data_IF_297784637899
#
_entry.id   IF_297784637899
#
_cell.length_a   1.000
_cell.length_b   1.000
_cell.length_c   1.000
_cell.angle_alpha   90.00
_cell.angle_beta   90.00
_cell.angle_gamma   90.00
#
_symmetry.space_group_name_H-M   'P 1'
#
loop_
_entity.id
_entity.type
_entity.pdbx_description
1 polymer ?
#
# COMPACT_ATOMS: atom_id res chain seq x y z
N UNK A 1 -16.02 -16.73 40.39
CA UNK A 1 -14.97 -17.55 39.23
C UNK A 1 -15.08 -16.85 37.92
N UNK A 2 -14.13 -16.08 37.85
CA UNK A 2 -14.83 -15.00 36.83
C UNK A 2 -14.11 -15.61 35.13
N UNK A 3 -14.67 -14.73 34.16
CA UNK A 3 -13.66 -14.46 32.90
C UNK A 3 -14.58 -14.04 31.92
N UNK A 4 -15.13 -13.12 32.48
CA UNK A 4 -15.83 -11.96 31.23
C UNK A 4 -14.83 -10.68 31.34
N UNK A 5 -13.72 -10.65 30.87
CA UNK A 5 -13.29 -8.88 30.98
C UNK A 5 -13.10 -9.11 29.57
N UNK A 6 -14.36 -8.36 28.61
CA UNK A 6 -14.48 -8.10 27.13
C UNK A 6 -13.00 -7.53 26.86
N UNK A 7 -12.47 -8.68 25.65
CA UNK A 7 -11.40 -8.85 24.93
C UNK A 7 -11.30 -6.76 24.91
N UNK A 8 -10.45 -6.36 25.22
CA UNK A 8 -10.31 -4.90 24.38
C UNK A 8 -9.12 -4.77 23.46
N UNK A 9 -8.67 -5.85 22.82
CA UNK A 9 -7.54 -5.95 22.18
C UNK A 9 -7.64 -7.12 21.02
N UNK A 10 -7.71 -6.42 20.23
CA UNK A 10 -7.87 -7.16 18.55
C UNK A 10 -6.82 -8.03 18.83
N UNK A 11 -6.80 -9.67 18.53
CA UNK A 11 -5.66 -11.00 18.89
C UNK A 11 -5.00 -10.79 17.22
N UNK A 12 -5.68 -9.97 16.56
CA UNK A 12 -4.94 -10.68 15.01
C UNK A 12 -4.14 -9.22 14.49
N UNK A 13 -4.31 -8.23 15.28
CA UNK A 13 -3.33 -7.28 15.18
C UNK A 13 -2.90 -5.99 16.24
N UNK A 14 -3.51 -6.68 17.36
CA UNK A 14 -3.13 -6.15 18.36
C UNK A 14 -3.96 -4.75 19.27
N UNK A 15 -4.62 -3.86 17.90
CA UNK A 15 -5.49 -2.94 18.19
C UNK A 15 -6.15 -2.90 19.02
N UNK A 16 -6.29 -1.56 19.78
CA UNK A 16 -6.77 -1.66 21.67
C UNK A 16 -8.01 -0.46 20.84
N UNK A 17 -9.00 -0.85 20.95
CA UNK A 17 -10.26 0.27 20.84
C UNK A 17 -10.40 1.19 22.15
N UNK A 18 -9.53 0.84 23.32
CA UNK A 18 -10.62 1.20 24.65
C UNK A 18 -10.04 3.09 24.32
N UNK A 19 -11.71 3.69 24.55
CA UNK A 19 -11.08 5.26 24.47
C UNK A 19 -9.88 5.53 25.23
N UNK A 20 -9.04 6.77 24.92
CA UNK A 20 -7.88 6.94 26.01
C UNK A 20 -8.17 7.39 27.27
N UNK A 21 -7.57 7.53 28.66
CA UNK A 21 -8.27 8.65 29.37
C UNK A 21 -8.90 9.48 28.63
N UNK A 22 -9.53 10.75 29.26
CA UNK A 22 -9.95 11.58 28.37
C UNK A 22 -9.48 13.03 29.07
N UNK A 23 -8.81 13.98 28.65
CA UNK A 23 -8.58 15.48 29.53
C UNK A 23 -9.41 15.78 30.10
N UNK A 24 -9.11 16.36 31.58
CA UNK A 24 -10.10 17.18 32.32
C UNK A 24 -10.88 18.19 31.68
N UNK A 25 -12.64 18.02 31.68
CA UNK A 25 -13.30 19.34 30.72
C UNK A 25 -12.37 20.38 31.84
N UNK A 26 -12.22 21.43 31.17
CA UNK A 26 -12.24 22.87 31.55
C UNK A 26 -13.31 23.31 31.64
N UNK A 27 -13.62 23.65 33.46
CA UNK A 27 -15.09 23.80 33.85
C UNK A 27 -15.06 25.32 33.72
N UNK A 28 -14.09 26.46 33.44
CA UNK A 28 -14.14 27.58 33.00
C UNK A 28 -14.65 27.73 31.51
N UNK A 29 -15.64 29.26 31.73
CA UNK A 29 -16.23 29.08 30.27
C UNK A 29 -15.32 29.48 29.17
N UNK A 30 -15.53 29.60 27.63
CA UNK A 30 -14.87 29.46 26.61
C UNK A 30 -14.57 31.34 27.08
N UNK A 31 -15.26 32.10 27.12
CA UNK A 31 -15.22 33.59 27.14
C UNK A 31 -14.67 33.74 28.36
N UNK A 32 -14.39 33.58 29.18
CA UNK A 32 -13.70 33.71 30.40
C UNK A 32 -12.29 33.40 29.67
N UNK A 33 -11.80 32.99 29.38
CA UNK A 33 -10.48 32.19 29.13
C UNK A 33 -10.22 32.77 27.64
N UNK A 34 -11.30 33.01 26.54
CA UNK A 34 -10.26 34.45 25.79
C UNK A 34 -10.48 35.95 26.32
N UNK A 35 -11.01 36.38 26.99
CA UNK A 35 -10.80 37.28 27.96
C UNK A 35 -9.34 37.45 28.84
N UNK A 36 -9.05 36.53 29.85
CA UNK A 36 -7.77 36.00 30.33
C UNK A 36 -6.49 36.44 29.42
N UNK A 37 -6.54 35.55 28.31
CA UNK A 37 -6.05 35.36 27.41
C UNK A 37 -5.51 36.68 26.54
N UNK A 38 -6.77 37.81 26.58
CA UNK A 38 -6.99 39.11 25.81
C UNK A 38 -6.28 40.32 26.40
N UNK A 39 -6.38 39.84 27.97
CA UNK A 39 -6.13 40.80 28.98
C UNK A 39 -4.79 40.59 29.95
N UNK A 40 -3.98 41.40 30.58
CA UNK A 40 -3.02 40.80 32.27
C UNK A 40 -4.37 41.21 33.11
N UNK A 41 -5.64 40.47 33.07
CA UNK A 41 -5.98 40.61 33.96
C UNK A 41 -6.12 38.74 35.00
N UNK A 42 -5.52 38.91 36.12
CA UNK A 42 -5.01 37.19 36.95
C UNK A 42 -6.22 36.12 36.97
N UNK A 43 -5.97 35.80 36.48
CA UNK A 43 -7.34 33.89 37.10
C UNK A 43 -7.74 34.31 38.44
N UNK A 44 -8.80 33.67 38.46
CA UNK A 44 -9.67 33.45 39.93
C UNK A 44 -9.15 32.19 40.50
N UNK A 45 -8.59 31.62 41.57
CA UNK A 45 -7.92 30.86 42.69
C UNK A 45 -8.68 29.52 41.88
N UNK A 46 -10.25 29.64 42.07
CA UNK A 46 -10.26 28.51 41.35
C UNK A 46 -10.37 28.44 39.99
N UNK A 47 -10.20 29.06 39.10
CA UNK A 47 -9.42 28.72 37.79
C UNK A 47 -8.65 28.08 37.58
N UNK A 48 -7.63 28.34 38.39
CA UNK A 48 -5.97 28.32 38.71
C UNK A 48 -6.17 26.78 39.18
N UNK A 49 -6.84 26.42 40.40
CA UNK A 49 -6.94 24.94 40.35
C UNK A 49 -7.10 24.36 38.99
N UNK A 50 -8.08 24.43 38.19
CA UNK A 50 -8.49 24.08 37.42
C UNK A 50 -7.43 24.15 36.05
N UNK A 51 -6.28 25.19 35.61
CA UNK A 51 -5.91 24.52 35.08
C UNK A 51 -4.56 24.01 35.41
N UNK A 52 -3.99 23.68 36.61
CA UNK A 52 -3.31 23.29 37.09
C UNK A 52 -3.44 21.81 37.33
N UNK A 53 -5.00 21.36 37.46
CA UNK A 53 -5.19 19.90 37.37
C UNK A 53 -4.62 19.64 35.84
N UNK A 54 -5.36 20.28 34.51
CA UNK A 54 -4.95 20.09 33.29
C UNK A 54 -3.49 19.90 32.94
N UNK A 55 -2.46 20.69 33.77
CA UNK A 55 -1.11 20.74 33.41
C UNK A 55 -0.35 19.74 34.21
N UNK A 56 -1.24 19.20 35.50
CA UNK A 56 -0.71 17.83 36.06
C UNK A 56 -1.28 16.53 35.17
N UNK A 57 -2.29 16.42 34.49
CA UNK A 57 -3.09 15.56 34.18
C UNK A 57 -2.17 15.66 32.54
N UNK A 58 -2.17 16.57 31.85
CA UNK A 58 -2.09 16.93 30.68
C UNK A 58 -0.40 16.30 29.74
N UNK A 59 0.41 16.06 30.85
CA UNK A 59 1.48 15.21 30.07
C UNK A 59 1.31 13.74 29.67
N UNK A 60 0.72 13.40 31.47
CA UNK A 60 0.53 12.02 30.94
C UNK A 60 -0.67 11.44 29.88
N UNK A 61 -1.47 12.36 29.29
CA UNK A 61 -2.45 12.27 28.20
C UNK A 61 -1.69 11.95 27.14
N UNK A 62 -0.70 13.29 27.20
CA UNK A 62 -0.37 13.76 25.33
C UNK A 62 0.57 12.10 25.37
N UNK A 63 1.48 11.75 26.18
CA UNK A 63 2.35 10.41 26.10
C UNK A 63 1.34 8.97 26.17
N UNK A 64 0.38 9.10 26.72
CA UNK A 64 -0.52 7.99 26.29
C UNK A 64 -1.03 7.98 24.58
N UNK A 65 -1.23 9.06 24.38
CA UNK A 65 -1.81 9.08 23.38
C UNK A 65 -0.68 8.98 22.05
N UNK A 66 0.67 9.75 22.41
CA UNK A 66 1.39 9.58 21.32
C UNK A 66 2.27 7.74 21.31
N UNK A 67 1.97 7.05 22.35
CA UNK A 67 2.23 5.82 22.97
C UNK A 67 1.44 5.15 22.02
N UNK A 68 -0.02 5.11 21.86
CA UNK A 68 -0.99 4.84 21.14
C UNK A 68 -0.80 5.25 19.64
N UNK A 69 -0.65 6.69 19.09
CA UNK A 69 0.10 6.79 17.83
C UNK A 69 1.06 5.80 17.03
N UNK A 70 1.98 5.57 18.13
CA UNK A 70 3.07 4.57 17.57
C UNK A 70 2.96 3.51 17.27
N UNK A 71 2.02 3.25 18.20
CA UNK A 71 1.74 1.27 18.16
C UNK A 71 1.28 1.43 16.57
N UNK A 72 -0.30 2.40 16.50
CA UNK A 72 -0.98 2.41 15.40
C UNK A 72 0.06 2.42 14.00
N UNK A 73 1.08 3.44 13.66
CA UNK A 73 1.89 3.41 13.16
C UNK A 73 2.84 1.90 12.46
N UNK A 74 3.34 1.51 13.53
CA UNK A 74 3.84 -0.10 13.84
C UNK A 74 2.88 -0.60 13.01
N UNK A 75 1.77 -0.84 13.67
CA UNK A 75 1.16 -2.29 12.83
C UNK A 75 0.66 -1.54 11.30
N UNK A 76 0.63 -0.23 11.21
CA UNK A 76 -0.06 0.19 10.18
C UNK A 76 1.43 -0.37 9.04
N UNK A 77 2.45 -0.22 9.28
CA UNK A 77 3.51 -0.01 8.72
C UNK A 77 4.18 -1.69 8.18
N UNK A 78 3.56 -2.91 9.15
CA UNK A 78 3.52 -4.45 9.30
C UNK A 78 2.73 -4.45 8.64
N UNK A 79 1.44 -4.40 8.24
CA UNK A 79 0.28 -4.73 7.36
C UNK A 79 0.38 -3.94 5.89
N UNK A 80 1.25 -3.21 5.69
CA UNK A 80 1.62 -2.33 4.47
C UNK A 80 2.46 -3.65 3.50
N UNK A 81 3.46 -3.80 4.62
CA UNK A 81 4.33 -4.46 4.17
C UNK A 81 4.48 -6.55 3.82
N UNK A 82 3.37 -6.72 4.91
CA UNK A 82 2.44 -7.80 4.17
C UNK A 82 1.77 -7.55 3.05
N UNK A 83 1.07 -6.59 2.95
CA UNK A 83 0.42 -6.73 1.29
C UNK A 83 1.21 -6.60 0.71
N UNK A 84 2.38 -5.86 0.10
CA UNK A 84 3.59 -5.40 -0.75
C UNK A 84 3.93 -7.28 -1.23
N UNK A 85 4.16 -7.87 0.27
CA UNK A 85 5.10 -9.71 0.04
C UNK A 85 4.05 -10.45 -0.81
N UNK A 86 2.60 -10.17 -0.47
CA UNK A 86 1.60 -11.18 -0.80
C UNK A 86 1.39 -10.65 -2.20
N UNK A 87 1.01 -9.58 -2.70
CA UNK A 87 1.14 -8.99 -4.09
C UNK A 87 2.22 -9.62 -4.31
N UNK A 88 3.68 -9.66 -4.11
CA UNK A 88 4.61 -9.92 -5.07
C UNK A 88 4.39 -11.43 -5.16
N UNK A 89 4.22 -11.91 -4.39
CA UNK A 89 3.95 -13.34 -4.24
C UNK A 89 2.64 -14.49 -5.02
N UNK A 90 1.81 -13.21 -5.71
CA UNK A 90 1.41 -13.32 -5.95
C UNK A 90 1.01 -12.90 -7.68
N UNK A 91 2.14 -12.27 -7.85
CA UNK A 91 2.55 -12.05 -8.88
C UNK A 91 3.55 -13.17 -9.72
N UNK A 92 4.31 -13.79 -8.87
CA UNK A 92 5.57 -14.81 -9.33
C UNK A 92 4.64 -15.69 -9.44
N UNK A 93 3.50 -16.08 -8.78
CA UNK A 93 2.87 -17.62 -8.65
C UNK A 93 2.46 -17.07 -10.13
N UNK A 94 1.04 -16.50 -10.32
CA UNK A 94 0.61 -16.00 -11.58
C UNK A 94 1.26 -15.95 -12.97
N UNK A 95 2.80 -15.53 -12.96
CA UNK A 95 3.74 -15.93 -13.88
C UNK A 95 4.28 -17.16 -13.48
N UNK A 96 4.29 -18.37 -13.09
CA UNK A 96 4.51 -19.32 -12.77
C UNK A 96 3.95 -19.75 -13.55
N UNK A 97 2.35 -20.20 -12.99
CA UNK A 97 1.33 -20.64 -13.46
C UNK A 97 0.86 -20.50 -15.03
N UNK A 98 1.64 -19.10 -15.58
CA UNK A 98 0.95 -18.97 -16.87
C UNK A 98 0.69 -20.17 -17.66
N UNK A 99 -0.58 -20.49 -18.11
CA UNK A 99 -0.94 -21.47 -19.63
C UNK A 99 0.43 -21.30 -20.58
N UNK A 100 1.10 -20.05 -20.85
CA UNK A 100 1.75 -20.04 -21.89
C UNK A 100 3.42 -20.42 -21.62
N UNK A 101 3.55 -20.76 -20.64
CA UNK A 101 5.01 -21.27 -19.77
C UNK A 101 4.76 -22.75 -20.03
N UNK A 102 3.78 -23.30 -20.87
CA UNK A 102 3.03 -25.04 -20.48
C UNK A 102 3.01 -25.31 -22.57
N UNK A 103 3.09 -24.14 -23.26
CA UNK A 103 2.89 -24.30 -25.14
C UNK A 103 3.93 -24.94 -25.42
N UNK A 104 4.12 -26.35 -26.20
CA UNK A 104 5.50 -26.71 -26.60
C UNK A 104 6.01 -25.96 -27.41
N UNK A 105 7.34 -26.29 -27.29
CA UNK A 105 8.13 -24.97 -28.89
C UNK A 105 7.52 -25.02 -30.05
N UNK A 106 7.34 -26.54 -30.38
CA UNK A 106 6.47 -26.76 -31.34
C UNK A 106 5.25 -25.92 -32.08
N UNK A 107 4.43 -26.03 -31.27
CA UNK A 107 3.36 -25.17 -30.93
C UNK A 107 3.65 -24.04 -31.36
N UNK A 108 4.02 -23.24 -30.43
CA UNK A 108 4.45 -21.86 -30.55
C UNK A 108 5.32 -21.32 -31.58
N UNK A 109 6.28 -22.36 -32.33
CA UNK A 109 6.85 -22.18 -33.80
C UNK A 109 5.66 -22.28 -35.02
N UNK A 110 4.82 -23.36 -34.64
CA UNK A 110 3.62 -23.09 -35.64
C UNK A 110 2.82 -21.37 -35.66
N UNK A 111 2.66 -21.21 -34.02
CA UNK A 111 1.65 -19.78 -34.08
C UNK A 111 2.58 -19.19 -34.86
N UNK A 112 3.95 -18.68 -34.24
CA UNK A 112 4.60 -17.79 -34.84
C UNK A 112 4.46 -17.69 -36.37
N UNK A 113 4.85 -18.79 -37.15
CA UNK A 113 4.56 -19.24 -38.60
C UNK A 113 3.34 -18.29 -39.20
N UNK A 114 2.65 -18.61 -38.80
CA UNK A 114 1.27 -17.46 -39.27
C UNK A 114 1.00 -16.33 -38.79
N UNK A 115 1.84 -15.73 -37.81
CA UNK A 115 1.60 -14.24 -37.60
C UNK A 115 3.03 -13.37 -37.93
N UNK A 116 3.61 -14.12 -39.16
CA UNK A 116 4.77 -13.38 -39.94
C UNK A 116 4.19 -13.52 -41.43
N UNK A 117 3.79 -12.31 -41.50
CA UNK A 117 3.36 -11.52 -42.97
C UNK A 117 3.81 -13.00 -44.08
N UNK A 118 3.35 -13.45 -45.27
CA UNK A 118 4.17 -13.84 -46.13
C UNK A 118 4.59 -13.09 -46.70
N UNK A 119 5.68 -13.31 -47.38
CA UNK A 119 6.94 -12.58 -48.22
C UNK A 119 6.03 -12.23 -49.69
N UNK A 120 5.19 -13.29 -49.97
CA UNK A 120 4.20 -13.04 -51.25
C UNK A 120 3.16 -11.92 -50.98
N UNK A 121 2.86 -11.61 -49.95
CA UNK A 121 1.60 -10.07 -50.04
C UNK A 121 2.16 -9.48 -49.03
N UNK A 122 3.48 -8.82 -48.87
CA UNK A 122 4.50 -7.74 -48.53
C UNK A 122 4.47 -6.86 -49.70
N UNK A 123 3.44 -6.16 -50.13
CA UNK A 123 3.51 -5.39 -50.76
C UNK A 123 4.82 -4.54 -51.23
N UNK A 124 5.44 -4.75 -51.83
CA UNK A 124 6.97 -4.11 -52.57
C UNK A 124 6.72 -2.93 -52.55
N UNK A 125 7.08 -2.60 -50.98
CA UNK A 125 7.42 -0.59 -50.48
C UNK A 125 6.83 -0.40 -49.26
N UNK A 126 6.79 -0.99 -48.31
CA UNK A 126 7.08 -1.21 -47.29
C UNK A 126 8.43 -1.27 -46.90
N UNK A 127 8.97 -0.73 -46.03
CA UNK A 127 10.36 -0.81 -45.28
C UNK A 127 9.58 -1.26 -44.37
N UNK A 128 10.91 -2.81 -44.25
CA UNK A 128 9.91 -3.52 -42.68
C UNK A 128 10.76 -2.70 -41.25
N UNK A 129 10.12 -1.88 -41.03
CA UNK A 129 10.61 -1.10 -39.42
C UNK A 129 10.93 -1.83 -38.81
N UNK A 130 12.17 -2.94 -38.44
CA UNK A 130 12.85 -3.26 -37.69
C UNK A 130 12.57 -2.88 -36.18
N UNK A 131 12.27 -1.26 -36.18
CA UNK A 131 11.76 -0.72 -34.64
C UNK A 131 10.50 -0.43 -34.56
N UNK A 132 9.23 -0.92 -35.69
CA UNK A 132 7.82 -0.76 -35.31
C UNK A 132 7.56 -1.73 -34.00
N UNK A 133 7.27 -1.48 -32.96
CA UNK A 133 6.85 -2.10 -31.30
C UNK A 133 5.53 -2.31 -31.75
N UNK A 134 4.93 -2.53 -32.73
CA UNK A 134 3.76 -2.75 -33.14
C UNK A 134 4.11 -4.69 -33.92
N UNK A 135 5.27 -5.09 -34.03
CA UNK A 135 5.51 -5.96 -35.08
C UNK A 135 5.02 -7.01 -33.85
N UNK A 136 4.64 -7.96 -34.69
CA UNK A 136 4.11 -9.32 -34.11
C UNK A 136 5.12 -9.56 -33.12
N UNK A 137 6.35 -10.04 -34.15
CA UNK A 137 7.67 -11.01 -33.13
C UNK A 137 8.01 -10.26 -32.40
N UNK A 138 8.60 -8.55 -32.12
CA UNK A 138 8.54 -7.95 -31.01
C UNK A 138 7.75 -8.30 -30.07
N UNK A 139 6.25 -8.20 -30.25
CA UNK A 139 5.54 -8.29 -29.14
C UNK A 139 5.06 -9.49 -28.24
N UNK A 140 5.43 -11.26 -29.31
CA UNK A 140 5.30 -12.00 -28.53
C UNK A 140 7.04 -12.26 -28.22
N UNK A 141 7.96 -11.33 -28.33
CA UNK A 141 9.34 -11.40 -27.91
C UNK A 141 9.27 -10.88 -26.44
N UNK A 142 8.51 -10.43 -26.21
CA UNK A 142 7.95 -9.92 -24.23
C UNK A 142 7.68 -10.61 -23.68
N UNK A 143 6.96 -11.83 -23.93
CA UNK A 143 6.17 -12.45 -23.40
C UNK A 143 7.22 -13.40 -22.45
N UNK A 144 8.04 -14.14 -22.78
CA UNK A 144 8.87 -15.10 -21.31
C UNK A 144 9.78 -15.14 -22.32
N UNK A 145 11.05 -16.23 -22.04
CA UNK A 145 12.50 -16.07 -22.20
C UNK A 145 12.39 -17.13 -23.33
N UNK A 146 11.92 -18.39 -23.07
CA UNK A 146 11.79 -19.41 -24.43
C UNK A 146 11.49 -18.52 -25.68
N UNK A 147 10.07 -17.90 -25.52
CA UNK A 147 8.92 -17.27 -26.71
C UNK A 147 10.35 -16.47 -27.44
N UNK A 148 11.11 -15.77 -26.44
CA UNK A 148 12.38 -14.30 -26.94
C UNK A 148 13.07 -15.24 -27.85
N UNK A 149 13.61 -16.27 -27.68
CA UNK A 149 14.31 -17.53 -27.73
C UNK A 149 13.93 -18.14 -29.18
N UNK A 150 12.82 -18.30 -29.49
CA UNK A 150 12.14 -18.81 -30.22
C UNK A 150 11.89 -17.74 -31.81
N UNK A 151 11.63 -16.13 -30.89
CA UNK A 151 11.65 -15.66 -31.94
C UNK A 151 12.81 -14.62 -32.62
N UNK A 152 13.90 -14.80 -31.85
CA UNK A 152 15.09 -14.19 -32.11
C UNK A 152 16.01 -15.23 -32.41
N UNK A 153 15.82 -16.65 -32.87
CA UNK A 153 16.29 -17.55 -33.36
C UNK A 153 16.05 -18.04 -34.65
N UNK A 154 14.56 -17.07 -35.22
CA UNK A 154 14.04 -17.14 -36.59
C UNK A 154 14.72 -16.21 -37.33
N UNK A 155 15.00 -16.28 -38.29
CA UNK A 155 16.10 -15.90 -39.27
C UNK A 155 15.08 -14.23 -40.21
N UNK A 156 15.20 -13.14 -40.05
CA UNK A 156 14.66 -12.34 -40.19
C UNK A 156 14.93 -11.87 -41.73
N UNK A 157 13.61 -12.50 -42.69
CA UNK A 157 14.16 -11.84 -43.83
C UNK A 157 13.81 -10.58 -44.46
#
# INVERSE_FOLDING_TARGET
>A
MDNDFLQQYCPQCGFCSSPGPSLPKIGVPSDRVHQLLASNEPPLDCEIEQFEEILSSGSEHLHSLNQRLSQVRHLLNRLTAQSIAVEHQLLISKTLTNPVRKVPCEVLEQIFSWGMVDPMNATIGSPDDSLDARDFLWTVSQVCSTWRVLTLSRPRW
#
